data_IF_220295592145
#
_entry.id   IF_220295592145
#
_cell.length_a   1.000
_cell.length_b   1.000
_cell.length_c   1.000
_cell.angle_alpha   90.00
_cell.angle_beta   90.00
_cell.angle_gamma   90.00
#
_symmetry.space_group_name_H-M   'P 1'
#
loop_
_entity.id
_entity.type
_entity.pdbx_description
1 polymer ?
#
# COMPACT_ATOMS: atom_id res chain seq x y z
N UNK A 1 4.96 -10.86 10.18
CA UNK A 1 4.49 -9.26 10.63
C UNK A 1 3.67 -8.88 9.22
N UNK A 2 2.80 -8.20 9.55
CA UNK A 2 2.06 -7.24 8.13
C UNK A 2 2.20 -5.98 8.46
N UNK A 3 1.89 -5.33 7.42
CA UNK A 3 2.18 -3.46 7.08
C UNK A 3 1.48 -3.01 8.39
N UNK A 4 0.39 -3.28 8.52
CA UNK A 4 -0.36 -3.21 10.18
C UNK A 4 -0.08 -3.46 11.18
N UNK A 5 0.70 -4.34 11.28
CA UNK A 5 1.24 -4.89 12.54
C UNK A 5 2.52 -3.65 12.76
N UNK A 6 3.13 -3.75 11.39
CA UNK A 6 4.55 -2.45 11.57
C UNK A 6 4.37 -1.04 12.13
N UNK A 7 2.73 -0.94 11.45
CA UNK A 7 2.27 0.55 11.60
C UNK A 7 2.10 0.53 12.82
N UNK A 8 1.58 -0.46 13.28
CA UNK A 8 1.13 -0.46 15.12
C UNK A 8 2.19 -0.10 15.64
N UNK A 9 3.33 -0.61 15.64
CA UNK A 9 4.13 -1.04 16.44
C UNK A 9 5.21 0.47 15.99
N UNK A 10 5.20 1.19 14.91
CA UNK A 10 5.68 2.87 14.64
C UNK A 10 7.11 2.35 14.00
N UNK A 11 6.66 1.23 13.43
CA UNK A 11 7.98 0.87 12.30
C UNK A 11 7.89 1.44 10.80
N UNK A 12 6.43 1.41 10.98
CA UNK A 12 5.84 2.11 9.64
C UNK A 12 5.36 2.99 10.01
N UNK A 13 5.48 4.91 9.38
CA UNK A 13 5.11 5.75 9.97
C UNK A 13 3.68 6.46 9.24
N UNK A 14 2.83 7.42 9.60
CA UNK A 14 1.57 7.21 9.03
C UNK A 14 2.06 8.01 7.66
N UNK A 15 2.75 8.92 7.62
CA UNK A 15 3.62 10.03 6.22
C UNK A 15 4.20 8.83 5.34
N UNK A 16 4.91 7.93 5.89
CA UNK A 16 5.64 7.28 4.86
C UNK A 16 4.43 6.49 4.18
N UNK A 17 3.59 5.08 4.68
CA UNK A 17 2.37 5.25 4.08
C UNK A 17 1.67 6.11 3.59
N UNK A 18 1.24 7.33 3.56
CA UNK A 18 0.49 8.05 3.15
C UNK A 18 1.46 8.45 1.21
N UNK A 19 2.54 8.34 2.03
CA UNK A 19 3.21 9.08 0.68
C UNK A 19 3.70 7.80 -0.73
N UNK A 20 3.69 6.76 0.48
CA UNK A 20 3.84 5.20 -0.65
C UNK A 20 2.62 5.20 -1.51
N UNK A 21 1.39 5.14 -0.91
CA UNK A 21 0.19 5.31 -1.25
C UNK A 21 0.08 6.34 -2.53
N UNK A 22 0.35 7.93 -2.05
CA UNK A 22 0.15 9.05 -3.43
C UNK A 22 1.48 8.53 -4.23
N UNK A 23 2.19 8.01 -4.18
CA UNK A 23 3.21 7.44 -4.80
C UNK A 23 3.22 6.56 -6.10
N UNK A 24 2.56 5.66 -5.50
CA UNK A 24 1.42 4.79 -6.31
C UNK A 24 0.71 4.84 -7.37
N UNK A 25 -0.51 5.94 -7.11
CA UNK A 25 -1.48 6.03 -7.45
C UNK A 25 -0.85 7.27 -8.25
N UNK A 26 0.00 7.97 -8.02
CA UNK A 26 0.41 9.00 -9.29
C UNK A 26 1.18 8.33 -10.51
N UNK A 27 2.31 6.85 -10.21
CA UNK A 27 2.64 6.21 -11.07
C UNK A 27 2.91 4.94 -10.85
N UNK A 28 1.55 3.79 -11.33
CA UNK A 28 1.62 2.28 -10.93
C UNK A 28 3.18 1.79 -11.43
N UNK A 29 3.45 2.04 -12.45
CA UNK A 29 4.36 1.17 -13.35
C UNK A 29 5.98 1.57 -12.72
N UNK A 30 6.15 2.49 -11.53
CA UNK A 30 7.14 2.67 -11.24
C UNK A 30 7.50 2.32 -9.86
N UNK A 31 8.24 1.28 -9.17
CA UNK A 31 8.60 0.51 -7.50
C UNK A 31 8.62 1.78 -6.93
N UNK A 32 7.31 1.50 -6.08
CA UNK A 32 7.21 1.89 -5.14
C UNK A 32 7.45 0.47 -3.46
N UNK A 33 8.41 0.92 -3.03
CA UNK A 33 9.12 -0.10 -1.98
C UNK A 33 8.98 1.12 -0.15
N UNK A 34 8.41 -0.03 0.85
CA UNK A 34 8.34 1.14 2.09
C UNK A 34 9.61 0.34 2.63
N UNK A 35 10.46 0.81 3.50
CA UNK A 35 11.68 0.29 4.39
C UNK A 35 10.70 0.25 5.67
N UNK A 36 11.05 -0.80 6.35
CA UNK A 36 10.36 -1.27 7.71
C UNK A 36 11.57 -1.86 8.63
N UNK A 37 12.61 -0.92 9.00
CA UNK A 37 13.30 -1.50 9.98
C UNK A 37 14.47 -2.15 8.61
N UNK A 38 15.08 -3.71 8.66
CA UNK A 38 15.76 -4.45 8.22
C UNK A 38 15.16 -5.06 7.49
N UNK A 39 13.55 -4.95 6.60
CA UNK A 39 12.49 -4.85 6.39
C UNK A 39 12.21 -4.12 4.93
N UNK A 40 11.48 -5.20 3.67
CA UNK A 40 11.03 -4.13 3.07
C UNK A 40 9.47 -4.49 2.49
N UNK A 41 8.55 -3.62 2.20
CA UNK A 41 7.07 -3.99 1.89
C UNK A 41 7.41 -3.26 0.19
N UNK A 42 7.10 -4.40 -1.06
CA UNK A 42 6.43 -3.76 -2.42
C UNK A 42 4.98 -3.57 -2.41
N UNK A 43 4.93 -1.89 -2.62
CA UNK A 43 3.39 -1.41 -2.50
C UNK A 43 2.91 -2.06 -3.62
N UNK A 44 2.69 -2.27 -5.10
CA UNK A 44 2.74 -3.00 -6.06
C UNK A 44 2.39 -4.32 -6.12
N UNK A 45 3.12 -5.11 -5.17
CA UNK A 45 3.06 -6.46 -5.54
C UNK A 45 1.82 -6.74 -3.80
N UNK A 46 2.25 -6.10 -2.89
CA UNK A 46 0.85 -5.87 -2.15
C UNK A 46 -0.69 -5.19 -3.02
N UNK A 47 -0.57 -4.42 -3.88
CA UNK A 47 -1.51 -3.96 -4.50
C UNK A 47 -2.57 -5.63 -5.34
N UNK A 48 -1.46 -5.96 -6.07
CA UNK A 48 -1.85 -7.66 -6.81
C UNK A 48 -1.81 -8.43 -5.92
N UNK A 49 -1.53 -8.76 -5.09
CA UNK A 49 -2.08 -10.01 -4.29
C UNK A 49 -3.11 -9.82 -3.30
N UNK A 50 -3.66 -8.39 -3.02
CA UNK A 50 -5.19 -8.22 -2.58
C UNK A 50 -6.26 -8.06 -3.72
N UNK A 51 -6.49 -8.97 -3.53
CA UNK A 51 -8.22 -8.87 -4.78
C UNK A 51 -9.05 -8.08 -4.58
N UNK A 52 -9.29 -7.52 -3.83
CA UNK A 52 -10.51 -5.99 -3.38
C UNK A 52 -9.71 -4.86 -3.72
N UNK A 53 -8.82 -4.87 -3.19
CA UNK A 53 -7.61 -3.92 -3.74
C UNK A 53 -7.74 -3.42 -5.67
N UNK A 54 -7.80 -4.87 -5.95
CA UNK A 54 -7.09 -4.76 -7.46
C UNK A 54 -8.08 -4.12 -8.36
N UNK A 55 -9.75 -5.22 -7.81
CA UNK A 55 -11.09 -4.57 -8.35
C UNK A 55 -11.65 -3.36 -8.48
N UNK A 56 -10.77 -2.69 -7.05
CA UNK A 56 -11.71 -1.39 -6.90
C UNK A 56 -11.09 -0.33 -7.55
N UNK A 57 -9.37 -0.86 -7.41
CA UNK A 57 -8.58 0.17 -8.84
C UNK A 57 -8.66 -0.02 -10.06
N UNK A 58 -9.55 -1.22 -10.52
CA UNK A 58 -10.49 -1.38 -12.11
C UNK A 58 -11.46 -0.89 -12.16
N UNK A 59 -12.38 0.00 -10.66
CA UNK A 59 -13.34 0.70 -11.37
C UNK A 59 -13.19 2.07 -12.14
N UNK A 60 -13.64 2.40 -13.01
CA UNK A 60 -13.61 3.61 -13.46
C UNK A 60 -13.79 5.11 -12.75
N UNK A 61 -15.41 4.88 -12.05
CA UNK A 61 -15.61 5.91 -11.39
C UNK A 61 -14.97 5.53 -9.86
N UNK A 62 -14.33 4.95 -9.60
CA UNK A 62 -13.41 4.93 -8.24
C UNK A 62 -13.54 6.57 -7.85
N UNK A 63 -13.65 6.77 -6.79
CA UNK A 63 -13.79 8.11 -6.56
C UNK A 63 -12.03 8.28 -5.61
N UNK A 64 -11.19 9.26 -5.74
CA UNK A 64 -9.69 8.99 -5.33
C UNK A 64 -9.43 8.52 -4.36
N UNK A 65 -10.82 9.05 -3.37
CA UNK A 65 -10.55 8.44 -1.91
C UNK A 65 -10.47 7.27 -1.73
N UNK A 66 -11.75 6.48 -2.56
CA UNK A 66 -12.06 5.04 -3.16
C UNK A 66 -10.59 4.03 -3.43
N UNK A 67 -9.79 4.87 -4.36
CA UNK A 67 -8.34 4.07 -4.48
C UNK A 67 -7.26 4.59 -3.94
N UNK A 68 -7.50 5.49 -2.74
CA UNK A 68 -6.54 5.89 -2.34
C UNK A 68 -6.79 4.28 -0.85
N UNK A 69 -8.09 3.84 -0.16
CA UNK A 69 -8.13 2.93 0.49
C UNK A 69 -7.96 2.05 -0.07
N UNK A 70 -8.25 1.64 -1.22
CA UNK A 70 -7.86 -0.35 -1.74
C UNK A 70 -6.65 0.21 -1.80
N UNK A 71 -5.61 0.90 -2.11
CA UNK A 71 -4.00 0.49 -2.36
C UNK A 71 -3.38 0.84 -0.53
N UNK A 72 -3.67 1.94 -0.06
CA UNK A 72 -3.37 1.54 2.26
C UNK A 72 -3.98 0.34 2.46
N UNK A 73 -4.94 -0.40 2.42
CA UNK A 73 -5.56 -1.81 2.57
C UNK A 73 -5.05 -2.77 2.36
N UNK A 74 -4.45 -2.72 1.12
CA UNK A 74 -3.58 -3.45 0.75
C UNK A 74 -1.98 -3.85 1.36
N UNK A 75 -1.05 -2.56 1.71
CA UNK A 75 -0.67 -2.37 2.02
C UNK A 75 -0.49 -3.00 3.74
N UNK A 76 -1.67 -2.44 4.49
CA UNK A 76 -1.66 -2.87 5.93
C UNK A 76 -1.67 -4.45 5.54
N UNK A 77 -2.52 -4.76 4.98
CA UNK A 77 -2.66 -6.34 5.12
C UNK A 77 -1.55 -7.19 4.32
N UNK A 78 -0.79 -6.41 4.12
CA UNK A 78 0.45 -8.10 3.32
C UNK A 78 1.38 -8.11 4.33
N UNK A 79 1.99 -9.20 4.08
CA UNK A 79 3.39 -9.48 4.76
C UNK A 79 4.72 -8.67 4.77
N UNK A 80 4.82 -8.07 5.56
CA UNK A 80 6.56 -7.51 5.44
C UNK A 80 7.61 -8.82 5.33
N UNK A 81 8.13 -8.35 3.98
CA UNK A 81 9.24 -9.99 4.03
C UNK A 81 11.09 -9.88 5.02
#
# INVERSE_FOLDING_TARGET
MTGGEAFRAKLLTRDALDASVSAYLADPSQPVVLEIGDKRLDVAAAVLAHKWSTDELAVEDATPERRRQAVRTAVLVAPVG
#
